data_IF_963919957141
#
_entry.id   IF_963919957141
#
_cell.length_a   1.000
_cell.length_b   1.000
_cell.length_c   1.000
_cell.angle_alpha   90.00
_cell.angle_beta   90.00
_cell.angle_gamma   90.00
#
_symmetry.space_group_name_H-M   'P 1'
#
loop_
_entity.id
_entity.type
_entity.pdbx_description
1 polymer ?
#
# COMPACT_ATOMS: atom_id res chain seq x y z
N UNK A 1 -14.19 16.99 -21.37
CA UNK A 1 -12.52 16.44 -21.15
C UNK A 1 -12.15 17.24 -19.88
N UNK A 2 -12.40 17.13 -18.44
CA UNK A 2 -12.09 17.84 -17.57
C UNK A 2 -10.80 17.64 -17.11
N UNK A 3 -9.87 18.61 -17.47
CA UNK A 3 -8.82 19.03 -16.71
C UNK A 3 -8.92 18.30 -15.23
N UNK A 4 -7.58 18.09 -15.10
CA UNK A 4 -7.06 17.36 -13.48
C UNK A 4 -6.69 18.68 -12.26
N UNK A 5 -7.35 17.99 -11.51
CA UNK A 5 -7.22 19.48 -10.10
C UNK A 5 -6.11 19.38 -9.46
N UNK A 6 -5.83 20.66 -9.81
CA UNK A 6 -4.07 21.22 -9.76
C UNK A 6 -3.45 21.00 -7.93
N UNK A 7 -4.08 20.84 -7.13
CA UNK A 7 -4.07 20.89 -5.87
C UNK A 7 -3.05 19.46 -5.23
N UNK A 8 -2.42 18.60 -6.46
CA UNK A 8 -1.61 17.48 -5.80
C UNK A 8 -0.73 17.35 -7.04
N UNK A 9 0.59 16.90 -6.61
CA UNK A 9 2.13 16.72 -7.41
C UNK A 9 1.13 15.94 -8.56
N UNK A 10 1.40 16.14 -9.68
CA UNK A 10 0.89 14.95 -10.72
C UNK A 10 1.48 13.61 -10.79
N UNK A 11 0.80 12.59 -10.72
CA UNK A 11 1.08 11.00 -10.81
C UNK A 11 2.18 11.13 -11.99
N UNK A 12 3.33 10.86 -11.20
CA UNK A 12 4.06 10.74 -12.32
C UNK A 12 4.26 9.34 -13.70
N UNK A 13 4.34 9.37 -14.21
CA UNK A 13 4.18 8.77 -15.69
C UNK A 13 5.50 7.43 -15.86
N UNK A 14 6.08 8.18 -14.67
CA UNK A 14 7.70 7.03 -15.18
C UNK A 14 7.17 5.55 -14.72
N UNK A 15 8.13 4.89 -15.55
CA UNK A 15 7.79 3.50 -15.41
C UNK A 15 9.20 3.27 -13.91
N UNK A 16 8.33 2.49 -12.83
CA UNK A 16 9.06 2.64 -11.74
C UNK A 16 10.39 1.36 -12.37
N UNK A 17 10.10 0.36 -12.89
CA UNK A 17 10.90 -0.42 -13.56
C UNK A 17 12.45 -0.18 -13.91
N UNK A 18 12.02 1.05 -14.31
CA UNK A 18 13.04 2.02 -15.27
C UNK A 18 14.14 2.84 -14.07
N UNK A 19 13.89 3.11 -12.69
CA UNK A 19 14.51 3.39 -11.80
C UNK A 19 15.46 2.70 -11.48
N UNK A 20 16.54 3.08 -10.28
CA UNK A 20 17.47 2.46 -9.29
C UNK A 20 16.39 2.17 -8.28
N UNK A 21 16.18 1.37 -7.68
CA UNK A 21 15.58 0.93 -6.44
C UNK A 21 16.04 1.94 -5.28
N UNK A 22 15.53 2.85 -4.24
CA UNK A 22 16.00 3.44 -2.91
C UNK A 22 16.57 2.91 -2.33
N UNK A 23 17.74 3.39 -1.58
CA UNK A 23 18.75 2.69 -0.51
C UNK A 23 17.78 2.58 0.88
N UNK A 24 17.27 3.17 0.90
CA UNK A 24 16.61 3.20 2.42
C UNK A 24 14.97 2.32 2.57
N UNK A 25 14.41 1.90 1.61
CA UNK A 25 13.69 0.81 1.36
C UNK A 25 13.77 -0.40 1.70
N UNK A 26 12.63 -1.03 2.40
CA UNK A 26 12.88 -2.66 2.53
C UNK A 26 12.88 -3.56 1.54
N UNK A 27 13.78 -4.15 2.04
CA UNK A 27 14.28 -4.65 0.16
C UNK A 27 13.75 -6.43 0.67
N UNK A 28 13.43 -6.92 -0.36
CA UNK A 28 13.02 -8.52 -0.42
C UNK A 28 14.21 -9.13 -1.21
N UNK A 29 15.14 -10.28 -1.17
CA UNK A 29 15.67 -11.09 -1.78
C UNK A 29 15.78 -12.13 -2.57
N UNK A 30 16.02 -12.08 -3.75
CA UNK A 30 15.94 -13.43 -4.71
C UNK A 30 15.69 -12.73 -6.12
N UNK A 31 16.57 -12.67 -7.12
CA UNK A 31 16.43 -12.04 -8.79
C UNK A 31 15.09 -13.17 -8.97
N UNK A 32 15.41 -14.98 -8.91
CA UNK A 32 13.88 -15.32 -9.60
C UNK A 32 12.40 -15.04 -9.24
N UNK A 33 12.83 -14.77 -7.73
CA UNK A 33 10.88 -13.90 -7.51
C UNK A 33 10.62 -12.35 -7.98
N UNK A 34 11.91 -11.85 -8.31
CA UNK A 34 11.85 -10.56 -9.17
C UNK A 34 11.37 -10.74 -10.58
N UNK A 35 12.15 -11.97 -11.20
CA UNK A 35 11.44 -12.28 -12.51
C UNK A 35 10.33 -12.52 -12.68
N UNK A 36 9.89 -13.25 -11.66
CA UNK A 36 8.29 -14.03 -11.43
C UNK A 36 7.06 -12.86 -11.79
N UNK A 37 7.91 -11.98 -10.73
CA UNK A 37 6.59 -10.70 -10.60
C UNK A 37 6.65 -9.89 -11.67
N UNK A 38 8.20 -9.34 -12.41
CA UNK A 38 7.86 -8.67 -13.80
C UNK A 38 7.24 -9.74 -14.95
N UNK A 39 7.45 -10.87 -15.09
CA UNK A 39 6.65 -11.96 -15.87
C UNK A 39 4.78 -11.75 -15.53
N UNK A 40 4.57 -11.80 -14.59
CA UNK A 40 3.19 -11.98 -14.26
C UNK A 40 2.91 -10.56 -14.57
N UNK A 41 3.28 -9.63 -14.75
CA UNK A 41 2.44 -8.60 -15.03
C UNK A 41 2.78 -7.92 -16.79
N UNK A 42 3.64 -8.38 -17.00
CA UNK A 42 4.10 -8.56 -18.23
C UNK A 42 2.70 -9.10 -19.01
N UNK A 43 2.60 -10.43 -18.86
CA UNK A 43 1.34 -11.48 -18.90
C UNK A 43 0.06 -10.69 -18.99
N UNK A 44 -0.35 -10.56 -17.55
CA UNK A 44 -1.19 -9.81 -17.76
C UNK A 44 -1.39 -8.70 -17.80
N UNK A 45 -0.73 -7.43 -18.65
CA UNK A 45 -0.29 -6.62 -19.58
C UNK A 45 -0.60 -5.34 -18.54
N UNK A 46 -0.34 -5.51 -16.75
CA UNK A 46 -0.20 -4.37 -16.28
C UNK A 46 1.20 -3.46 -16.31
N UNK A 47 0.96 -2.84 -15.84
CA UNK A 47 2.67 -1.62 -15.69
C UNK A 47 2.45 -0.83 -14.20
N UNK A 48 3.87 -0.37 -13.66
CA UNK A 48 4.15 -0.13 -12.61
C UNK A 48 4.55 1.22 -13.24
N UNK A 49 3.94 2.05 -12.98
CA UNK A 49 4.00 3.86 -12.84
C UNK A 49 4.26 4.39 -11.32
N UNK A 50 4.86 5.55 -11.56
CA UNK A 50 5.07 6.23 -10.19
C UNK A 50 6.83 6.39 -9.68
N UNK A 51 7.07 6.84 -8.08
CA UNK A 51 8.54 6.58 -7.55
C UNK A 51 8.06 5.96 -6.49
N UNK A 52 9.59 4.73 -6.32
CA UNK A 52 9.63 4.39 -5.03
C UNK A 52 10.01 5.88 -3.99
N UNK A 53 9.70 5.88 -2.97
CA UNK A 53 10.00 7.28 -1.94
C UNK A 53 11.87 6.17 -1.59
N UNK A 54 12.56 7.27 -1.23
CA UNK A 54 13.52 6.75 -0.38
C UNK A 54 13.22 7.00 0.91
N UNK A 55 12.74 6.43 1.54
CA UNK A 55 11.76 5.98 3.22
C UNK A 55 11.81 5.03 3.58
N UNK A 56 12.79 4.79 4.50
CA UNK A 56 12.86 3.82 5.79
C UNK A 56 11.36 3.33 6.12
N UNK A 57 10.53 3.69 6.50
CA UNK A 57 9.26 3.56 6.87
C UNK A 57 8.10 4.37 6.58
N UNK A 58 6.97 4.04 6.52
CA UNK A 58 5.93 4.54 5.78
C UNK A 58 4.52 3.61 6.04
N UNK A 59 3.12 4.26 6.17
CA UNK A 59 1.87 3.39 6.05
C UNK A 59 1.97 3.75 4.47
N UNK A 60 1.68 2.66 3.90
CA UNK A 60 1.07 2.33 2.42
C UNK A 60 -0.44 2.07 2.57
N UNK A 61 -0.89 2.68 1.93
CA UNK A 61 -2.42 2.90 1.55
C UNK A 61 -2.55 2.04 0.05
N UNK A 62 -4.00 1.26 0.06
CA UNK A 62 -4.15 0.88 -1.43
C UNK A 62 -5.72 0.79 -1.39
N UNK A 63 -5.88 1.76 -2.32
CA UNK A 63 -7.44 1.57 -3.11
C UNK A 63 -7.56 1.90 -3.97
N UNK A 64 -8.61 1.58 -5.02
CA UNK A 64 -10.29 1.16 -4.35
C UNK A 64 -9.41 -0.73 -4.88
N UNK A 65 -10.10 -0.82 -3.20
CA UNK A 65 -9.49 -2.32 -3.01
C UNK A 65 -10.78 -3.16 -3.06
N UNK A 66 -11.54 -3.96 -4.53
CA UNK A 66 -12.64 -4.25 -5.37
C UNK A 66 -12.37 -5.88 -5.45
N UNK A 67 -11.39 -6.20 -5.16
CA UNK A 67 -11.49 -7.90 -5.97
C UNK A 67 -9.90 -8.38 -5.34
N UNK A 68 -10.28 -9.50 -5.10
CA UNK A 68 -8.95 -10.19 -4.61
C UNK A 68 -7.63 -10.84 -6.04
N UNK A 69 -8.01 -9.92 -7.49
CA UNK A 69 -7.32 -9.74 -8.52
C UNK A 69 -6.59 -8.22 -8.03
N UNK A 70 -6.41 -7.78 -7.26
CA UNK A 70 -5.66 -6.39 -6.43
C UNK A 70 -4.51 -7.25 -5.86
N UNK A 71 -4.83 -8.12 -5.12
CA UNK A 71 -3.86 -9.09 -4.31
C UNK A 71 -3.11 -9.58 -4.88
N UNK A 72 -2.95 -10.10 -6.12
CA UNK A 72 -2.34 -10.93 -6.67
C UNK A 72 -1.77 -9.67 -7.28
N UNK A 73 -2.10 -8.68 -7.99
CA UNK A 73 -1.44 -7.66 -8.71
C UNK A 73 -0.49 -7.25 -7.44
N UNK A 74 -0.92 -6.94 -6.28
CA UNK A 74 0.18 -5.88 -5.08
C UNK A 74 1.60 -7.06 -5.00
N UNK A 75 1.02 -8.64 -5.00
CA UNK A 75 2.39 -9.51 -4.60
C UNK A 75 2.87 -9.32 -6.09
N UNK A 76 2.35 -9.09 -7.09
CA UNK A 76 3.61 -9.07 -8.48
C UNK A 76 3.97 -7.83 -8.74
N UNK A 77 3.37 -6.68 -8.18
CA UNK A 77 4.50 -5.48 -8.01
C UNK A 77 5.76 -5.40 -7.31
N UNK A 78 5.16 -5.84 -5.49
CA UNK A 78 5.71 -6.51 -4.71
C UNK A 78 6.59 -7.34 -4.99
N UNK A 79 6.83 -8.09 -5.78
CA UNK A 79 8.11 -9.09 -6.28
C UNK A 79 9.12 -8.28 -7.50
N UNK A 80 8.02 -7.43 -8.70
CA UNK A 80 8.94 -7.37 -9.85
C UNK A 80 9.72 -6.01 -9.32
N UNK A 81 9.27 -5.17 -8.00
CA UNK A 81 10.16 -4.05 -7.15
C UNK A 81 11.04 -4.11 -6.20
N UNK A 82 11.01 -5.52 -5.31
CA UNK A 82 11.92 -6.64 -4.83
C UNK A 82 11.73 -5.84 -3.49
N UNK A 83 10.44 -5.10 -2.75
CA UNK A 83 10.25 -4.53 -1.44
C UNK A 83 9.85 -5.56 -0.99
N UNK A 84 9.73 -5.03 0.47
CA UNK A 84 9.19 -6.09 1.53
C UNK A 84 7.99 -4.62 2.26
N UNK A 85 7.11 -5.78 2.36
CA UNK A 85 5.79 -5.09 3.27
C UNK A 85 5.56 -5.70 4.48
N UNK A 86 4.79 -4.94 5.35
CA UNK A 86 4.32 -5.59 6.70
C UNK A 86 2.77 -5.40 6.75
N UNK A 87 1.58 -6.39 6.89
CA UNK A 87 0.27 -6.47 7.32
C UNK A 87 -0.14 -7.42 8.36
N UNK A 88 -0.85 -6.45 8.92
CA UNK A 88 -1.76 -7.12 10.07
C UNK A 88 -2.76 -8.05 9.26
N UNK A 89 -2.65 -9.70 9.68
CA UNK A 89 -3.71 -10.42 9.54
C UNK A 89 -4.30 -10.90 10.69
N UNK A 90 -5.28 -11.74 10.71
CA UNK A 90 -6.06 -11.91 11.90
C UNK A 90 -5.37 -13.29 12.35
N UNK A 91 -5.13 -13.15 13.64
CA UNK A 91 -4.04 -14.36 14.10
C UNK A 91 -4.94 -15.73 14.11
N UNK A 92 -6.06 -16.01 13.71
CA UNK A 92 -6.46 -17.85 12.95
C UNK A 92 -6.01 -18.21 11.66
N UNK A 93 -5.26 -16.85 10.94
CA UNK A 93 -4.91 -17.15 9.77
C UNK A 93 -2.90 -17.65 10.01
N UNK A 94 -2.43 -17.33 11.16
CA UNK A 94 -1.54 -18.33 11.44
C UNK A 94 -1.09 -19.37 11.77
N UNK A 95 -1.95 -20.55 11.79
CA UNK A 95 -1.99 -21.61 12.20
C UNK A 95 -1.60 -22.76 11.26
N UNK A 96 -0.64 -23.51 11.54
CA UNK A 96 0.02 -24.74 10.38
C UNK A 96 -1.18 -24.65 9.13
N UNK A 97 -1.07 -25.04 8.25
CA UNK A 97 0.10 -24.95 7.46
C UNK A 97 0.37 -23.67 6.84
N UNK A 98 -0.61 -22.71 6.59
CA UNK A 98 -0.58 -21.46 6.22
C UNK A 98 0.05 -20.28 6.97
N UNK A 99 0.30 -20.52 8.44
CA UNK A 99 1.34 -19.32 9.10
C UNK A 99 2.54 -19.20 9.03
N UNK A 100 3.42 -20.46 8.98
CA UNK A 100 4.97 -19.76 8.05
C UNK A 100 4.81 -19.53 7.15
N UNK A 101 4.96 -19.63 6.24
CA UNK A 101 4.39 -18.70 4.74
C UNK A 101 3.62 -17.30 5.17
N UNK A 102 2.74 -17.11 5.67
CA UNK A 102 2.02 -16.04 6.02
C UNK A 102 3.25 -15.00 6.14
N UNK A 103 3.69 -15.61 7.64
CA UNK A 103 5.00 -14.77 7.88
C UNK A 103 6.17 -14.45 7.18
N UNK A 104 6.52 -15.39 6.20
CA UNK A 104 7.54 -15.07 5.36
C UNK A 104 7.18 -14.11 4.10
N UNK A 105 5.67 -14.14 3.48
CA UNK A 105 5.21 -12.78 3.23
C UNK A 105 5.06 -11.59 3.51
N UNK A 106 5.32 -11.72 4.99
CA UNK A 106 5.06 -10.43 5.79
C UNK A 106 3.67 -9.98 6.66
N UNK A 107 2.96 -11.30 6.71
CA UNK A 107 2.13 -11.21 7.28
C UNK A 107 2.42 -10.94 9.10
N UNK A 108 1.76 -10.07 9.81
CA UNK A 108 1.93 -9.97 11.65
C UNK A 108 0.46 -10.51 12.19
N UNK A 109 0.11 -11.81 12.99
CA UNK A 109 -0.94 -11.58 13.34
C UNK A 109 -1.23 -10.26 14.35
N UNK A 110 -2.76 -10.22 14.33
CA UNK A 110 -3.26 -9.19 15.07
C UNK A 110 -3.18 -9.87 16.58
N UNK A 111 -3.06 -9.27 17.67
CA UNK A 111 -2.96 -9.23 18.65
C UNK A 111 -4.75 -8.24 19.03
N UNK A 112 -5.54 -8.89 19.16
CA UNK A 112 -7.02 -8.26 19.91
C UNK A 112 -6.71 -8.33 21.31
N UNK A 113 -6.20 -9.09 22.14
CA UNK A 113 -6.06 -8.58 23.79
C UNK A 113 -4.80 -7.67 23.99
N UNK A 114 -4.11 -6.60 22.51
CA UNK A 114 -3.77 -5.30 23.24
C UNK A 114 -4.31 -4.75 23.77
N UNK A 115 -3.84 -4.06 25.24
CA UNK A 115 -4.65 -2.56 25.71
C UNK A 115 -4.61 -1.77 24.61
N UNK A 116 -3.32 -1.37 23.62
CA UNK A 116 -3.13 -0.18 23.02
C UNK A 116 -4.23 -0.82 21.48
N UNK A 117 -4.74 -1.74 21.51
CA UNK A 117 -5.48 -2.20 20.12
C UNK A 117 -4.65 -2.37 19.11
N UNK A 118 -5.28 -2.41 17.92
CA UNK A 118 -4.75 -2.55 16.08
C UNK A 118 -3.91 -1.39 15.91
N UNK A 119 -4.22 -0.27 16.36
CA UNK A 119 -3.49 0.81 15.80
C UNK A 119 -2.08 1.54 16.40
N UNK A 120 -2.37 1.13 17.86
CA UNK A 120 -0.96 0.83 18.90
C UNK A 120 -0.27 -0.22 18.65
N UNK A 121 -0.99 -1.31 18.20
CA UNK A 121 0.31 -2.51 17.77
C UNK A 121 0.58 -2.21 16.36
N UNK A 122 0.45 -1.45 15.44
CA UNK A 122 1.01 -1.11 14.38
C UNK A 122 1.67 -0.05 14.41
N UNK A 123 1.42 0.97 15.43
CA UNK A 123 2.77 1.94 15.69
C UNK A 123 4.01 1.70 16.42
N UNK A 124 3.75 0.99 16.95
CA UNK A 124 4.92 0.09 17.98
C UNK A 124 5.56 -0.90 16.49
N UNK A 125 5.27 -1.43 16.25
CA UNK A 125 5.67 -1.90 14.89
C UNK A 125 6.73 -1.45 13.84
N UNK A 126 5.96 -0.19 13.56
CA UNK A 126 6.88 0.82 13.10
C UNK A 126 7.92 1.29 13.80
N UNK A 127 7.43 1.71 14.54
CA UNK A 127 8.69 2.87 15.40
C UNK A 127 9.85 1.36 15.83
N UNK A 128 10.01 0.20 16.26
CA UNK A 128 10.72 -0.75 16.54
C UNK A 128 11.46 -0.94 15.39
N UNK A 129 11.20 -1.10 14.38
CA UNK A 129 11.56 -1.71 13.03
C UNK A 129 12.77 -0.58 12.37
N UNK A 130 14.18 -0.77 11.67
CA UNK A 130 14.78 0.46 11.50
C UNK A 130 13.76 0.45 9.74
N UNK A 131 13.74 -0.73 9.56
CA UNK A 131 13.19 -0.31 7.70
C UNK A 131 11.49 -1.18 7.89
N UNK A 132 10.37 -0.57 7.81
CA UNK A 132 9.20 -1.08 7.72
C UNK A 132 7.79 -0.32 6.59
N UNK A 133 7.68 -0.74 5.35
CA UNK A 133 6.68 -0.39 4.96
C UNK A 133 5.20 -0.83 4.94
N UNK A 134 4.46 -0.18 5.97
CA UNK A 134 3.18 -1.24 6.68
C UNK A 134 1.93 -1.08 5.50
N UNK A 135 1.34 -2.05 5.10
CA UNK A 135 0.23 -1.90 4.31
C UNK A 135 -1.18 -1.79 4.99
N UNK A 136 -1.94 -1.38 4.55
CA UNK A 136 -3.47 -1.18 4.87
C UNK A 136 -4.26 -0.35 4.37
N UNK A 137 -5.73 -1.14 3.68
CA UNK A 137 -6.82 -0.93 3.10
C UNK A 137 -7.64 0.45 3.80
N UNK A 138 -7.66 1.55 3.03
CA UNK A 138 -8.24 2.73 4.02
C UNK A 138 -9.59 2.28 5.07
N UNK A 139 -10.39 1.56 3.09
CA UNK A 139 -12.00 0.69 3.06
C UNK A 139 -11.95 -0.06 4.49
N UNK A 140 -10.93 -0.89 5.01
CA UNK A 140 -11.27 -1.99 5.46
C UNK A 140 -12.29 -3.10 4.94
N UNK A 141 -12.23 -3.01 3.60
CA UNK A 141 -13.36 -4.14 2.92
C UNK A 141 -13.56 -4.01 1.76
N UNK A 142 -13.74 -5.02 1.35
CA UNK A 142 -13.91 -4.81 -0.49
C UNK A 142 -14.84 -4.18 -1.00
N UNK A 143 -16.64 -4.54 0.21
CA UNK A 143 -17.11 -3.57 -0.38
C UNK A 143 -17.24 -2.06 -0.10
N UNK A 144 -18.28 -1.61 -1.21
CA UNK A 144 -17.88 0.24 -1.31
C UNK A 144 -18.25 0.76 0.39
N UNK A 145 -17.87 1.82 0.13
CA UNK A 145 -17.85 2.03 2.18
C UNK A 145 -17.71 3.64 1.54
N UNK A 146 -18.89 4.29 2.63
CA UNK A 146 -19.00 6.02 1.88
C UNK A 146 -17.79 6.99 2.67
N UNK A 147 -17.23 6.31 3.83
CA UNK A 147 -16.28 6.54 4.58
C UNK A 147 -15.33 5.69 4.89
N UNK A 148 -13.93 6.36 4.53
CA UNK A 148 -12.99 5.44 5.30
C UNK A 148 -12.59 5.85 6.58
N UNK A 149 -11.74 4.57 7.14
CA UNK A 149 -10.94 4.48 8.33
C UNK A 149 -10.36 4.95 8.81
N UNK A 150 -10.15 5.76 9.76
CA UNK A 150 -8.83 6.50 9.80
C UNK A 150 -7.74 6.75 10.34
N UNK A 151 -7.90 4.65 10.67
CA UNK A 151 -6.68 4.04 11.14
C UNK A 151 -4.97 4.31 10.65
N UNK A 152 -5.50 4.11 9.00
CA UNK A 152 -3.63 4.72 8.55
C UNK A 152 -3.33 5.68 8.61
N UNK A 153 -4.26 7.39 8.80
CA UNK A 153 -3.68 7.73 9.47
C UNK A 153 -2.93 8.50 10.69
N UNK A 154 -3.99 7.47 11.69
CA UNK A 154 -3.43 8.02 12.66
C UNK A 154 -2.08 7.12 13.27
N UNK A 155 -1.84 5.71 12.74
CA UNK A 155 -1.05 4.96 12.82
C UNK A 155 0.49 5.60 11.59
N UNK A 156 -0.25 6.60 10.80
CA UNK A 156 1.30 7.30 10.24
C UNK A 156 1.70 8.21 11.20
N UNK A 157 0.90 9.71 11.26
CA UNK A 157 0.65 10.16 12.14
C UNK A 157 1.41 10.00 13.85
N UNK A 158 1.25 8.91 14.29
CA UNK A 158 1.45 8.35 15.48
C UNK A 158 2.77 8.02 15.25
N UNK A 159 2.78 7.51 14.35
CA UNK A 159 4.86 6.51 14.00
C UNK A 159 5.96 8.14 13.66
N UNK A 160 5.50 9.07 13.35
CA UNK A 160 5.87 10.27 12.26
C UNK A 160 6.26 10.01 10.57
N UNK A 161 5.46 9.09 10.23
CA UNK A 161 6.11 8.02 8.78
C UNK A 161 4.94 8.91 7.52
N UNK A 162 5.10 9.32 6.50
CA UNK A 162 4.50 9.40 5.49
C UNK A 162 3.68 8.05 4.96
N UNK A 163 2.21 8.89 4.50
CA UNK A 163 1.35 8.10 4.06
C UNK A 163 1.58 7.72 2.43
N UNK A 164 2.04 6.53 1.86
CA UNK A 164 2.21 6.72 0.34
C UNK A 164 1.01 6.29 -0.17
N UNK A 165 -0.19 6.67 -1.18
CA UNK A 165 -0.99 6.24 -1.75
C UNK A 165 -0.88 5.16 -2.89
N UNK A 166 -1.77 3.92 -2.98
CA UNK A 166 -0.81 3.17 -4.03
C UNK A 166 -2.16 2.75 -4.92
N UNK A 167 -2.60 2.74 -6.05
CA UNK A 167 -4.00 2.18 -6.70
C UNK A 167 -3.61 1.48 -7.66
N UNK A 168 -4.81 0.52 -7.84
CA UNK A 168 -4.71 0.09 -8.96
C UNK A 168 -6.31 0.75 -10.29
N UNK A 169 -5.66 0.84 -10.90
CA UNK A 169 -6.44 1.31 -12.09
C UNK A 169 -6.28 0.32 -13.43
N UNK A 170 -8.04 -0.03 -13.42
CA UNK A 170 -7.74 -1.19 -14.46
C UNK A 170 -7.66 -0.49 -15.86
N UNK A 171 -8.81 0.20 -16.15
CA UNK A 171 -8.75 0.55 -17.18
C UNK A 171 -7.21 1.03 -18.71
N UNK A 172 -6.68 1.36 -17.34
CA UNK A 172 -5.56 1.92 -17.89
C UNK A 172 -3.77 0.83 -17.79
N UNK A 173 -4.93 -0.50 -16.97
CA UNK A 173 -3.78 -1.45 -16.19
C UNK A 173 -2.64 -1.12 -15.82
N UNK A 174 -2.82 0.23 -14.58
CA UNK A 174 -1.55 0.23 -13.56
C UNK A 174 -1.79 0.51 -11.94
N UNK A 175 -0.82 -0.32 -11.55
CA UNK A 175 -0.20 -0.01 -10.10
C UNK A 175 0.76 1.11 -10.52
N UNK A 176 -0.14 2.17 -9.50
CA UNK A 176 0.98 3.16 -9.45
C UNK A 176 0.76 3.69 -7.83
N UNK A 177 1.71 4.15 -8.07
CA UNK A 177 2.22 4.80 -6.69
C UNK A 177 2.27 6.42 -6.83
N UNK A 178 1.56 7.37 -5.45
CA UNK A 178 1.61 8.48 -5.60
C UNK A 178 3.61 9.07 -4.68
N UNK A 179 2.64 10.49 -4.23
CA UNK A 179 3.90 10.81 -3.45
C UNK A 179 3.66 10.65 -1.74
N UNK A 180 4.80 10.23 -1.32
CA UNK A 180 4.71 10.47 0.24
C UNK A 180 3.83 11.65 0.55
N UNK A 181 2.72 11.82 1.74
CA UNK A 181 1.93 12.55 2.03
C UNK A 181 2.35 12.67 3.48
N UNK A 182 2.77 13.52 4.38
CA UNK A 182 2.62 14.12 5.82
C UNK A 182 1.69 14.74 6.48
N UNK A 183 1.65 14.12 7.15
CA UNK A 183 0.48 14.01 8.16
C UNK A 183 0.44 15.60 8.62
N UNK A 184 -0.55 16.34 8.66
CA UNK A 184 -0.86 17.71 9.21
C UNK A 184 -1.42 17.35 10.45
N UNK A 185 -1.89 18.91 11.12
CA UNK A 185 -2.86 18.59 12.26
C UNK A 185 -4.63 18.93 12.47
N UNK A 186 -4.81 18.51 10.79
CA UNK A 186 -6.34 18.15 10.15
C UNK A 186 -6.47 16.68 9.65
N UNK A 187 -6.61 15.78 10.32
CA UNK A 187 -6.87 14.44 10.56
C UNK A 187 -8.33 14.57 9.46
N UNK A 188 -9.03 15.54 9.10
CA UNK A 188 -10.42 14.86 8.61
C UNK A 188 -10.21 16.14 7.37
N UNK A 189 -8.82 17.27 7.10
CA UNK A 189 -8.79 17.77 5.86
C UNK A 189 -7.74 16.79 5.34
N UNK A 190 -6.67 16.45 5.59
CA UNK A 190 -5.79 15.31 4.56
C UNK A 190 -6.68 13.81 4.24
N UNK A 191 -7.54 13.39 5.31
CA UNK A 191 -7.75 12.22 4.45
C UNK A 191 -8.84 12.59 3.03
N UNK A 192 -9.82 13.93 3.05
CA UNK A 192 -10.08 14.31 2.29
C UNK A 192 -9.42 15.08 0.87
N UNK A 193 -8.31 14.99 1.31
CA UNK A 193 -7.46 15.34 0.28
C UNK A 193 -6.45 14.03 -0.34
N UNK A 194 -6.33 13.33 0.26
CA UNK A 194 -6.11 11.79 0.00
C UNK A 194 -7.02 10.83 -0.56
N UNK A 195 -8.27 11.45 -0.21
CA UNK A 195 -9.61 10.37 -0.79
C UNK A 195 -9.81 11.62 -2.41
N UNK A 196 -9.51 12.78 -2.24
CA UNK A 196 -9.81 13.43 -3.66
C UNK A 196 -8.45 12.92 -5.07
N UNK A 197 -7.09 12.82 -3.80
CA UNK A 197 -6.54 12.29 -5.16
C UNK A 197 -6.87 10.89 -5.64
N UNK A 198 -7.52 9.93 -5.15
CA UNK A 198 -7.88 8.75 -5.17
C UNK A 198 -8.81 8.69 -6.55
N UNK A 199 -9.68 9.83 -6.85
CA UNK A 199 -10.89 9.97 -7.42
C UNK A 199 -10.87 9.60 -9.11
N UNK A 200 -9.41 9.73 -9.88
CA UNK A 200 -9.64 9.30 -11.34
C UNK A 200 -9.67 7.68 -11.45
N UNK A 201 -9.02 6.89 -10.54
CA UNK A 201 -8.94 5.80 -10.72
C UNK A 201 -9.69 4.78 -10.24
N UNK A 202 -9.55 3.75 -11.24
CA UNK A 202 -11.03 2.72 -11.24
C UNK A 202 -10.72 1.60 -11.04
N UNK A 203 -11.09 1.07 -9.92
CA UNK A 203 -10.78 -0.01 -9.26
C UNK A 203 -11.67 -1.24 -10.40
N UNK A 204 -11.66 -2.64 -10.14
CA UNK A 204 -12.30 -4.04 -10.61
C UNK A 204 -13.82 -3.49 -11.01
N UNK A 205 -13.89 -3.67 -9.70
CA UNK A 205 -15.73 -3.68 -9.72
C UNK A 205 -15.93 -1.93 -9.48
N UNK A 206 -15.56 -1.42 -8.58
CA UNK A 206 -15.92 0.14 -8.26
C UNK A 206 -14.57 0.97 -7.79
N UNK A 207 -15.06 2.03 -7.37
CA UNK A 207 -13.90 2.60 -7.24
C UNK A 207 -13.70 3.13 -5.82
N UNK A 208 -12.90 4.20 -5.52
CA UNK A 208 -12.54 5.20 -4.09
C UNK A 208 -14.42 5.32 -3.68
N UNK A 209 -15.16 5.95 -4.40
CA UNK A 209 -16.52 7.12 -4.06
C UNK A 209 -17.65 6.34 -4.62
#
# INVERSE_FOLDING_TARGET
MSQPDPSLPPVTQANILLQPPPPRMPRAHGRFIRWLGRTALRVTGWRLLGRLPDEPKLVMIVAPHSSNWDGFLGFAAKFALGFEVRVLGKAQLFWWPLGPLLRKLGGIPLDRSSPQGTIGQAVRLIRNSEQMWYVITPEGTRKRVEQWKAGFWKIASDSNVPILPVYFDYPSKTVGIGEPFWTGNDMAADIAAIRTWYRPWRGKHRDTL
#
